data_IF_914220134820
#
_entry.id   IF_914220134820
#
_cell.length_a   1.000
_cell.length_b   1.000
_cell.length_c   1.000
_cell.angle_alpha   90.00
_cell.angle_beta   90.00
_cell.angle_gamma   90.00
#
_symmetry.space_group_name_H-M   'P 1'
#
loop_
_entity.id
_entity.type
_entity.pdbx_description
1 polymer ?
#
# COMPACT_ATOMS: atom_id res chain seq x y z
N UNK A 1 -29.19 7.16 4.02
CA UNK A 1 -28.88 5.45 4.45
C UNK A 1 -26.93 6.02 4.44
N UNK A 2 -26.91 6.22 5.78
CA UNK A 2 -25.20 5.90 6.10
C UNK A 2 -25.00 4.59 6.28
N UNK A 3 -23.78 4.91 5.36
CA UNK A 3 -23.18 3.41 5.13
C UNK A 3 -22.32 2.67 6.55
N UNK A 4 -22.63 2.12 7.74
CA UNK A 4 -22.20 1.71 8.74
C UNK A 4 -20.50 0.79 8.51
N UNK A 5 -20.30 0.71 7.50
CA UNK A 5 -18.93 -0.11 7.17
C UNK A 5 -17.67 0.41 7.67
N UNK A 6 -17.47 1.25 8.75
CA UNK A 6 -15.97 1.74 9.05
C UNK A 6 -15.61 1.38 10.91
N UNK A 7 -15.76 0.77 11.31
CA UNK A 7 -15.18 0.04 12.94
C UNK A 7 -13.94 -0.33 12.94
N UNK A 8 -13.11 -0.74 12.25
CA UNK A 8 -11.79 -0.47 12.46
C UNK A 8 -10.54 0.34 11.68
N UNK A 9 -10.52 1.29 12.57
CA UNK A 9 -9.35 2.79 11.46
C UNK A 9 -8.68 2.38 13.02
N UNK A 10 -7.27 2.51 13.36
CA UNK A 10 -6.33 3.31 14.06
C UNK A 10 -6.83 4.42 14.35
N UNK A 11 -6.27 4.96 15.35
CA UNK A 11 -6.99 7.06 15.31
C UNK A 11 -6.03 7.42 14.51
N UNK A 12 -7.00 8.32 14.13
CA UNK A 12 -7.40 9.23 12.82
C UNK A 12 -6.06 9.65 12.56
N UNK A 13 -4.62 9.62 11.47
CA UNK A 13 -3.75 10.75 10.92
C UNK A 13 -4.39 12.37 10.50
N UNK A 14 -3.72 12.81 11.21
CA UNK A 14 -3.83 13.89 10.86
C UNK A 14 -4.17 14.88 9.71
N UNK A 15 -5.50 15.95 9.29
CA UNK A 15 -5.60 16.06 7.89
C UNK A 15 -4.85 16.29 7.52
N UNK A 16 -3.28 17.29 7.75
CA UNK A 16 -2.32 18.02 7.12
C UNK A 16 -1.68 17.10 7.15
N UNK A 17 -1.41 15.62 7.60
CA UNK A 17 -0.51 14.49 7.40
C UNK A 17 -1.26 14.05 5.83
N UNK A 18 -2.49 13.53 6.15
CA UNK A 18 -3.54 12.82 4.92
C UNK A 18 -3.01 13.84 3.95
N UNK A 19 -3.33 14.80 3.65
CA UNK A 19 -3.01 15.56 2.77
C UNK A 19 -1.61 15.62 2.00
N UNK A 20 -0.45 16.02 3.06
CA UNK A 20 0.41 16.07 2.49
C UNK A 20 1.72 14.31 1.83
N UNK A 21 0.07 13.36 2.59
CA UNK A 21 1.10 12.11 1.91
C UNK A 21 0.00 11.67 0.67
N UNK A 22 -1.21 12.36 1.01
CA UNK A 22 -1.84 12.11 -1.05
C UNK A 22 -0.67 13.12 -2.01
N UNK A 23 -0.55 14.11 -1.49
CA UNK A 23 0.01 15.31 -2.66
C UNK A 23 1.52 14.61 -2.89
N UNK A 24 2.44 14.08 -2.18
CA UNK A 24 3.75 13.09 -2.42
C UNK A 24 3.16 12.10 -3.37
N UNK A 25 1.81 11.05 -2.82
CA UNK A 25 1.58 10.46 -4.30
C UNK A 25 1.14 10.79 -5.27
N UNK A 26 0.70 11.69 -5.39
CA UNK A 26 0.22 12.42 -7.03
C UNK A 26 1.34 13.01 -8.05
N UNK A 27 2.52 13.57 -7.05
CA UNK A 27 3.74 14.06 -7.48
C UNK A 27 4.41 12.82 -7.87
N UNK A 28 4.44 11.51 -7.18
CA UNK A 28 5.56 10.54 -7.58
C UNK A 28 4.84 9.77 -9.04
N UNK A 29 4.00 10.38 -9.07
CA UNK A 29 3.30 9.70 -10.97
C UNK A 29 4.05 10.41 -11.51
N UNK A 30 4.61 11.79 -11.32
CA UNK A 30 5.25 11.92 -12.73
C UNK A 30 6.53 11.79 -13.20
N UNK A 31 7.07 10.84 -12.38
CA UNK A 31 8.27 9.96 -12.35
C UNK A 31 7.93 8.59 -12.68
N UNK A 32 6.71 8.19 -13.26
CA UNK A 32 6.34 6.92 -13.61
C UNK A 32 6.92 6.48 -15.01
N UNK A 33 7.69 5.24 -15.26
CA UNK A 33 8.45 4.92 -16.17
C UNK A 33 7.27 4.10 -16.72
N UNK A 34 6.25 3.82 -17.58
CA UNK A 34 4.92 3.42 -18.18
C UNK A 34 4.39 3.66 -19.84
N UNK A 35 5.80 3.38 -20.56
CA UNK A 35 5.74 3.47 -21.85
C UNK A 35 4.96 2.21 -22.77
N UNK A 36 4.27 1.59 -21.85
CA UNK A 36 3.24 0.87 -22.80
C UNK A 36 2.11 0.53 -22.09
N UNK A 37 1.41 0.70 -21.30
CA UNK A 37 0.23 1.23 -20.55
C UNK A 37 0.04 2.58 -20.65
N UNK A 38 0.43 3.32 -20.81
CA UNK A 38 0.60 5.20 -20.29
C UNK A 38 -0.56 5.22 -19.22
N UNK A 39 -0.45 4.20 -18.23
CA UNK A 39 -0.89 4.65 -17.36
C UNK A 39 -0.52 4.88 -15.71
N UNK A 40 -0.27 5.91 -15.51
CA UNK A 40 0.84 6.39 -14.59
C UNK A 40 0.45 6.75 -12.97
N UNK A 41 1.13 5.73 -11.66
CA UNK A 41 0.70 5.61 -10.60
C UNK A 41 1.87 5.99 -9.61
N UNK A 42 1.33 6.68 -8.68
CA UNK A 42 2.49 6.80 -7.83
C UNK A 42 1.59 6.66 -6.46
N UNK A 43 2.88 6.23 -5.41
CA UNK A 43 2.28 5.94 -4.32
C UNK A 43 3.35 7.11 -3.57
N UNK A 44 2.93 7.13 -1.94
CA UNK A 44 3.53 7.42 -0.58
C UNK A 44 3.58 6.66 0.22
N UNK A 45 4.39 6.56 0.97
CA UNK A 45 4.24 5.93 2.21
C UNK A 45 4.62 6.61 3.26
N UNK A 46 3.74 6.47 5.05
CA UNK A 46 4.42 7.20 5.78
C UNK A 46 4.94 6.44 6.99
N UNK A 47 5.90 6.30 7.83
CA UNK A 47 6.32 5.45 8.76
C UNK A 47 6.26 5.70 9.98
N UNK A 48 6.27 5.07 10.94
CA UNK A 48 5.96 5.29 12.40
C UNK A 48 7.06 6.27 13.32
N UNK A 49 8.02 6.74 12.70
CA UNK A 49 8.90 7.85 13.02
C UNK A 49 8.33 9.33 11.82
N UNK A 50 7.46 9.16 11.00
CA UNK A 50 7.33 9.98 10.35
C UNK A 50 7.95 10.31 8.76
N UNK A 51 8.74 9.46 8.88
CA UNK A 51 9.43 10.01 7.36
C UNK A 51 8.66 9.38 6.09
N UNK A 52 8.93 9.93 5.44
CA UNK A 52 8.36 9.73 3.72
C UNK A 52 8.81 8.95 2.97
N UNK A 53 8.28 7.70 2.49
CA UNK A 53 8.90 7.56 1.05
C UNK A 53 8.03 7.31 -0.10
N UNK A 54 8.96 7.91 -1.36
CA UNK A 54 7.51 7.64 -2.53
C UNK A 54 8.28 6.64 -3.56
N UNK A 55 6.97 6.08 -4.32
CA UNK A 55 7.36 5.07 -5.64
C UNK A 55 6.57 5.24 -6.47
N UNK A 56 6.69 5.21 -7.84
CA UNK A 56 5.97 5.07 -8.99
C UNK A 56 6.54 3.27 -9.87
N UNK A 57 5.34 3.12 -10.86
CA UNK A 57 5.23 2.16 -11.66
C UNK A 57 6.19 2.61 -12.54
N UNK A 58 6.92 1.11 -12.72
CA UNK A 58 8.37 1.22 -13.61
C UNK A 58 7.59 -0.35 -14.45
N UNK A 59 7.39 0.35 -15.62
CA UNK A 59 7.12 -1.10 -16.63
C UNK A 59 8.14 -1.68 -16.85
N UNK A 60 8.42 -2.85 -17.90
CA UNK A 60 9.23 -3.22 -18.37
C UNK A 60 8.69 -3.83 -19.81
N UNK A 61 9.74 -4.26 -20.64
CA UNK A 61 9.14 -4.88 -22.19
C UNK A 61 8.61 -6.52 -22.12
N UNK A 62 9.26 -7.19 -20.90
CA UNK A 62 8.44 -8.73 -20.29
C UNK A 62 7.60 -7.60 -18.89
N UNK A 63 6.56 -8.01 -19.02
CA UNK A 63 5.28 -7.26 -18.46
C UNK A 63 5.14 -7.80 -17.05
N UNK A 64 6.03 -9.16 -17.00
CA UNK A 64 6.34 -10.22 -15.47
C UNK A 64 7.45 -9.59 -14.78
N UNK A 65 7.96 -8.44 -15.52
CA UNK A 65 9.26 -7.65 -14.56
C UNK A 65 8.82 -6.36 -14.12
N UNK A 66 8.33 -6.03 -14.21
CA UNK A 66 7.33 -4.89 -13.87
C UNK A 66 7.11 -4.70 -12.41
N UNK A 67 7.01 -3.30 -11.96
CA UNK A 67 6.48 -2.93 -10.47
C UNK A 67 5.46 -2.03 -10.06
N UNK A 68 5.12 -2.20 -9.20
CA UNK A 68 3.78 -1.41 -8.84
C UNK A 68 3.90 0.11 -8.59
N UNK A 69 3.76 0.99 -8.19
CA UNK A 69 4.24 1.86 -6.95
C UNK A 69 3.98 1.60 -5.82
N UNK A 70 3.27 1.19 -5.00
CA UNK A 70 3.23 0.95 -3.57
C UNK A 70 4.32 -0.25 -3.40
N UNK A 71 4.55 -1.42 -4.29
CA UNK A 71 5.76 -2.13 -3.80
C UNK A 71 6.99 -0.71 -4.17
N UNK A 72 7.41 -0.41 -4.93
CA UNK A 72 8.73 0.72 -5.43
C UNK A 72 8.60 1.61 -4.15
N UNK A 73 7.76 2.17 -3.16
CA UNK A 73 7.39 3.19 -2.37
C UNK A 73 7.77 2.38 -1.08
N UNK A 74 7.36 0.79 -0.67
CA UNK A 74 7.72 0.01 0.38
C UNK A 74 8.91 -0.64 0.59
N UNK A 75 9.06 -0.65 -0.82
CA UNK A 75 10.61 -1.57 -0.65
C UNK A 75 12.43 -0.39 -0.82
N UNK A 76 11.72 1.00 -0.90
CA UNK A 76 12.42 2.26 -0.95
C UNK A 76 12.36 2.18 0.80
N UNK A 77 11.48 2.35 1.41
CA UNK A 77 11.39 2.61 3.10
C UNK A 77 12.02 1.40 3.58
N UNK A 78 11.83 0.21 3.10
CA UNK A 78 12.59 -1.24 3.78
C UNK A 78 13.92 -1.09 3.34
N UNK A 79 14.72 -1.08 2.39
CA UNK A 79 15.67 -0.79 2.26
C UNK A 79 16.49 0.34 2.58
N UNK A 80 16.12 1.51 3.22
CA UNK A 80 16.42 2.78 4.35
C UNK A 80 16.24 2.54 5.67
N UNK A 81 15.77 1.08 6.23
CA UNK A 81 15.60 0.40 7.62
C UNK A 81 14.03 0.55 8.43
N UNK A 82 13.22 1.10 7.45
CA UNK A 82 11.36 1.42 7.88
C UNK A 82 10.90 -0.07 7.97
N UNK A 83 9.89 -0.25 8.53
CA UNK A 83 9.46 -1.88 8.81
C UNK A 83 8.33 -1.43 9.04
N UNK A 84 7.58 -0.35 9.89
CA UNK A 84 6.62 -0.06 10.25
C UNK A 84 5.99 1.59 9.73
N UNK A 85 4.48 0.89 9.70
CA UNK A 85 3.92 1.98 8.69
C UNK A 85 2.67 2.39 9.02
N UNK A 86 2.43 3.41 8.86
CA UNK A 86 1.38 4.08 9.83
C UNK A 86 0.25 4.06 8.41
N UNK A 87 0.97 4.80 7.54
CA UNK A 87 -0.49 4.56 6.31
C UNK A 87 0.11 4.50 4.98
N UNK A 88 -0.47 4.13 3.67
CA UNK A 88 -0.06 4.53 2.08
C UNK A 88 -1.05 5.76 1.64
N UNK A 89 -0.70 6.07 0.40
CA UNK A 89 -2.17 6.74 -0.33
C UNK A 89 -1.09 6.53 -1.64
N UNK A 90 -2.14 6.09 -2.51
CA UNK A 90 -2.13 5.69 -4.08
C UNK A 90 -2.77 6.86 -4.74
N UNK A 91 -2.27 7.40 -6.36
CA UNK A 91 -2.79 8.22 -6.88
C UNK A 91 -2.88 7.37 -8.25
N UNK A 92 -3.48 7.90 -8.88
CA UNK A 92 -3.09 7.86 -10.79
C UNK A 92 -4.18 8.74 -11.41
N UNK A 93 -3.85 8.44 -12.63
CA UNK A 93 -4.50 9.65 -13.87
C UNK A 93 -6.06 9.41 -14.22
N UNK A 94 -6.76 8.22 -12.83
CA UNK A 94 -8.42 7.66 -13.27
C UNK A 94 -9.03 8.97 -12.33
N UNK A 95 -10.11 9.53 -13.20
CA UNK A 95 -10.83 10.48 -12.73
C UNK A 95 -11.70 9.99 -11.89
N UNK A 96 -12.84 9.04 -12.56
CA UNK A 96 -13.97 8.62 -12.42
C UNK A 96 -14.22 7.76 -11.23
N UNK A 97 -12.86 7.05 -10.81
CA UNK A 97 -12.84 6.26 -9.80
C UNK A 97 -11.64 6.02 -8.98
N UNK A 98 -11.54 5.55 -7.53
CA UNK A 98 -10.72 5.57 -6.79
C UNK A 98 -9.38 4.28 -7.07
N UNK A 99 -8.28 4.72 -7.45
CA UNK A 99 -7.35 3.89 -7.39
C UNK A 99 -7.28 2.68 -6.68
N UNK A 100 -7.67 1.36 -6.70
CA UNK A 100 -6.76 0.22 -5.81
C UNK A 100 -5.74 -0.60 -5.74
N UNK A 101 -5.19 -0.54 -5.32
CA UNK A 101 -3.95 -1.82 -4.95
C UNK A 101 -4.24 -2.91 -5.52
N UNK A 102 -3.24 -3.58 -6.67
CA UNK A 102 -4.06 -4.53 -6.78
C UNK A 102 -3.58 -6.03 -6.03
N UNK A 103 -3.90 -7.09 -6.21
CA UNK A 103 -4.03 -8.21 -5.42
C UNK A 103 -1.81 -8.58 -4.98
N UNK A 104 -0.99 -8.60 -5.60
CA UNK A 104 0.19 -8.50 -5.62
C UNK A 104 0.96 -7.42 -4.81
N UNK A 105 0.20 -6.14 -4.49
CA UNK A 105 0.53 -4.72 -3.63
C UNK A 105 -0.07 -5.27 -2.54
N UNK A 106 -1.16 -5.76 -2.53
CA UNK A 106 -1.98 -6.05 -1.10
C UNK A 106 -0.96 -6.87 -0.38
N UNK A 107 -0.90 -7.71 -1.09
CA UNK A 107 0.28 -8.96 -0.08
C UNK A 107 1.40 -8.90 -0.10
N UNK A 108 1.85 -7.62 -0.79
CA UNK A 108 2.89 -7.10 0.02
C UNK A 108 2.90 -5.97 0.98
N UNK A 109 1.65 -5.28 1.27
CA UNK A 109 1.34 -4.63 2.13
C UNK A 109 1.30 -5.46 3.41
N UNK A 110 0.37 -6.31 3.32
CA UNK A 110 -0.05 -7.25 4.64
C UNK A 110 1.63 -7.68 5.24
N UNK A 111 2.68 -8.26 4.93
CA UNK A 111 3.61 -8.47 5.49
C UNK A 111 3.93 -7.60 6.33
N UNK A 112 3.80 -6.42 6.20
CA UNK A 112 4.30 -4.91 7.14
C UNK A 112 3.03 -5.09 8.06
N UNK A 113 2.52 -5.86 8.27
CA UNK A 113 0.96 -5.73 9.48
C UNK A 113 0.00 -5.43 8.61
N UNK A 114 -1.18 -5.73 9.28
CA UNK A 114 -2.88 -5.65 8.68
C UNK A 114 -3.52 -4.06 9.50
N UNK A 115 -3.00 -3.78 10.64
CA UNK A 115 -3.76 -2.61 10.93
C UNK A 115 -2.85 -1.63 10.71
N UNK A 116 -2.79 -1.14 9.34
CA UNK A 116 -2.46 0.46 8.80
C UNK A 116 -3.16 1.12 7.56
N UNK A 117 -3.38 2.10 7.23
CA UNK A 117 -4.19 2.91 6.48
C UNK A 117 -3.88 3.53 5.07
N UNK A 118 -4.67 2.85 3.99
CA UNK A 118 -4.52 2.82 2.69
C UNK A 118 -5.34 3.84 2.42
N UNK A 119 -4.69 4.79 1.59
CA UNK A 119 -5.70 6.24 1.23
C UNK A 119 -5.66 5.57 -0.15
N UNK A 120 -7.00 5.63 -1.13
CA UNK A 120 -7.06 5.22 -2.54
C UNK A 120 -8.01 6.62 -2.98
N UNK A 121 -6.50 6.92 -4.10
CA UNK A 121 -7.29 8.60 -4.43
C UNK A 121 -7.41 8.72 -5.64
N UNK A 122 -8.37 9.74 -6.14
CA UNK A 122 -8.70 10.46 -7.09
C UNK A 122 -7.82 12.12 -7.51
N UNK A 123 -7.47 12.54 -8.55
CA UNK A 123 -6.74 13.33 -9.04
C UNK A 123 -7.13 14.50 -8.80
N UNK A 124 -8.59 15.12 -8.14
CA UNK A 124 -9.21 16.23 -7.16
C UNK A 124 -8.75 15.98 -5.76
N UNK A 125 -7.82 15.03 -5.55
CA UNK A 125 -7.67 14.62 -3.73
C UNK A 125 -8.75 14.39 -3.19
N UNK A 126 -10.29 13.50 -3.49
CA UNK A 126 -11.15 13.19 -2.74
C UNK A 126 -10.00 11.69 -2.55
N UNK A 127 -11.17 11.14 -1.33
CA UNK A 127 -10.30 9.70 -1.27
C UNK A 127 -11.21 8.82 -0.34
N UNK A 128 -10.75 7.56 -0.51
CA UNK A 128 -11.33 6.21 0.59
C UNK A 128 -10.77 6.08 1.43
N UNK A 129 -10.41 6.14 2.43
CA UNK A 129 -9.22 4.88 3.22
C UNK A 129 -10.03 3.73 3.81
N UNK A 130 -9.01 2.98 3.80
CA UNK A 130 -9.58 1.47 4.17
C UNK A 130 -8.08 0.90 5.02
N UNK A 131 -8.10 -0.01 5.78
CA UNK A 131 -7.30 -0.83 6.63
C UNK A 131 -6.43 -1.67 5.58
N UNK A 132 -5.56 -1.77 5.54
CA UNK A 132 -4.73 -3.21 4.72
C UNK A 132 -5.56 -4.40 5.26
N UNK A 133 -6.15 -5.22 6.54
CA UNK A 133 -6.90 -6.13 6.16
C UNK A 133 -8.62 -6.51 5.44
N UNK A 134 -9.03 -5.10 5.29
CA UNK A 134 -9.78 -5.09 5.09
C UNK A 134 -10.03 -4.83 2.73
N UNK A 135 -8.66 -5.33 2.92
CA UNK A 135 -8.17 -5.12 1.16
C UNK A 135 -8.38 -6.58 0.66
N UNK A 136 -7.56 -7.15 1.75
CA UNK A 136 -7.14 -8.62 1.48
C UNK A 136 -7.65 -9.50 2.84
N UNK A 137 -8.61 -9.32 3.29
CA UNK A 137 -9.70 -10.63 3.97
C UNK A 137 -9.17 -11.80 4.14
N UNK A 138 -8.60 -12.79 5.07
CA UNK A 138 -8.24 -14.13 5.18
C UNK A 138 -6.58 -14.14 4.24
N UNK A 139 -5.93 -13.17 4.40
CA UNK A 139 -4.69 -13.14 4.00
C UNK A 139 -3.78 -14.34 4.53
N UNK A 140 -2.85 -15.09 3.58
CA UNK A 140 -2.12 -15.74 3.82
C UNK A 140 -0.62 -14.31 4.43
N UNK A 141 -0.51 -14.90 5.72
CA UNK A 141 0.82 -14.40 6.41
C UNK A 141 1.83 -15.07 6.88
N UNK A 142 2.98 -14.62 7.35
CA UNK A 142 4.41 -15.40 7.89
C UNK A 142 3.61 -16.28 8.80
N UNK A 143 2.54 -16.20 9.94
CA UNK A 143 1.86 -17.28 10.70
C UNK A 143 1.35 -18.28 9.90
N UNK A 144 1.24 -18.51 9.39
CA UNK A 144 0.89 -19.94 8.13
C UNK A 144 2.01 -20.76 8.11
N UNK A 145 2.79 -19.75 7.13
CA UNK A 145 3.94 -20.97 7.14
C UNK A 145 5.10 -21.15 8.62
N UNK A 146 4.34 -20.44 10.07
CA UNK A 146 4.88 -21.25 11.26
C UNK A 146 4.22 -21.83 11.63
N UNK A 147 2.88 -22.15 11.62
CA UNK A 147 1.95 -23.33 12.33
C UNK A 147 2.99 -24.30 11.50
N UNK A 148 2.90 -24.71 10.50
CA UNK A 148 3.88 -26.03 9.92
C UNK A 148 4.76 -26.55 10.13
N UNK A 149 5.42 -25.58 10.79
CA UNK A 149 7.63 -25.82 11.34
C UNK A 149 6.98 -26.19 13.18
N UNK A 150 5.67 -25.54 13.93
CA UNK A 150 5.73 -26.31 15.20
C UNK A 150 5.04 -27.46 15.11
N UNK A 151 3.59 -27.74 14.25
CA UNK A 151 3.28 -29.42 14.48
C UNK A 151 4.18 -30.51 13.84
N UNK A 152 5.32 -30.02 12.90
CA UNK A 152 6.27 -30.68 12.95
C UNK A 152 7.05 -31.21 13.91
N UNK A 153 7.54 -30.31 14.78
CA UNK A 153 8.13 -30.12 15.63
C UNK A 153 7.59 -31.20 16.92
N UNK A 154 6.37 -30.93 16.97
CA UNK A 154 5.16 -31.99 18.18
C UNK A 154 4.69 -33.28 17.09
N UNK A 155 4.80 -33.44 16.66
CA UNK A 155 5.20 -35.30 15.90
C UNK A 155 6.20 -35.71 16.22
N UNK A 156 7.55 -35.38 16.76
CA UNK A 156 8.59 -35.93 16.39
C UNK A 156 9.65 -36.08 17.62
N UNK A 157 8.20 -35.68 19.05
CA UNK A 157 8.32 -35.75 20.33
C UNK A 157 7.24 -36.77 20.79
#
# INVERSE_FOLDING_TARGET
MEDTRNQNMQPGLEDRVVKALIQRSQKAKDFAYCPYSKFRVGAAVLTVDGSFFTGCNVENAASNLGICAERVALSKAVSEGHQRFKAIAIASDLKDDFISPCGGCRQFLIEFGSQWNVYLTKPDGSHRCMAVEALLPAAFTPEDIQKEKKEEEKAQI
#
